data_IF_182083220416
#
_entry.id   IF_182083220416
#
_cell.length_a   1.000
_cell.length_b   1.000
_cell.length_c   1.000
_cell.angle_alpha   90.00
_cell.angle_beta   90.00
_cell.angle_gamma   90.00
#
_symmetry.space_group_name_H-M   'P 1'
#
loop_
_entity.id
_entity.type
_entity.pdbx_description
1 polymer ?
#
# COMPACT_ATOMS: atom_id res chain seq x y z
N UNK A 1 8.67 1.51 1.36
CA UNK A 1 7.87 1.67 1.27
C UNK A 1 6.79 2.89 1.15
N UNK A 2 7.02 4.50 0.16
CA UNK A 2 6.11 5.66 1.03
C UNK A 2 4.72 5.09 0.44
N UNK A 3 4.48 4.65 -0.56
CA UNK A 3 3.45 3.85 -1.41
C UNK A 3 2.63 3.09 -0.80
N UNK A 4 3.22 2.12 0.22
CA UNK A 4 2.04 1.39 1.54
C UNK A 4 2.17 2.56 2.42
N UNK A 5 2.87 3.11 2.95
CA UNK A 5 2.73 4.04 3.98
C UNK A 5 1.28 4.80 4.02
N UNK A 6 1.46 5.83 2.91
CA UNK A 6 0.08 6.45 2.34
C UNK A 6 -0.82 6.00 1.81
N UNK A 7 -0.97 4.68 1.40
CA UNK A 7 -1.80 3.42 1.39
C UNK A 7 -3.00 3.29 2.53
N UNK A 8 -2.29 2.61 3.74
CA UNK A 8 -2.33 2.30 5.00
C UNK A 8 -2.56 3.23 5.65
N UNK A 9 -1.95 4.40 5.85
CA UNK A 9 -2.60 5.76 6.72
C UNK A 9 -3.95 6.13 6.00
N UNK A 10 -4.29 5.97 4.74
CA UNK A 10 -5.75 6.32 4.29
C UNK A 10 -6.83 5.21 4.39
N UNK A 11 -6.38 3.76 4.92
CA UNK A 11 -7.32 2.79 4.85
C UNK A 11 -7.61 2.91 6.18
N UNK A 12 -6.69 2.84 7.31
CA UNK A 12 -6.83 3.17 8.91
C UNK A 12 -7.63 4.24 9.49
N UNK A 13 -7.09 5.71 8.80
CA UNK A 13 -7.97 6.63 9.09
C UNK A 13 -9.47 6.42 8.52
N UNK A 14 -9.75 5.82 7.57
CA UNK A 14 -10.99 5.47 7.14
C UNK A 14 -11.84 4.33 7.87
N UNK A 15 -11.09 3.02 8.67
CA UNK A 15 -11.69 2.57 9.57
C UNK A 15 -11.66 2.47 10.81
N UNK A 16 -10.88 4.21 11.04
CA UNK A 16 -10.87 4.12 12.21
C UNK A 16 -12.45 5.52 12.67
N UNK A 17 -12.57 5.94 11.77
CA UNK A 17 -13.71 6.81 11.56
C UNK A 17 -14.82 5.86 11.67
N UNK A 18 -14.71 5.30 10.46
CA UNK A 18 -16.05 4.15 10.55
C UNK A 18 -16.35 3.84 11.88
N UNK A 19 -15.08 3.07 12.92
CA UNK A 19 -15.21 2.66 14.13
C UNK A 19 -15.48 3.34 14.69
N UNK A 20 -15.33 4.19 14.77
CA UNK A 20 -15.37 5.90 15.34
C UNK A 20 -17.02 6.07 15.48
N UNK A 21 -17.63 5.93 14.92
CA UNK A 21 -18.89 6.56 13.66
C UNK A 21 -18.80 7.90 13.90
N UNK A 22 -17.74 8.40 13.09
CA UNK A 22 -17.44 9.94 13.28
C UNK A 22 -17.86 9.85 11.39
N UNK A 23 -17.51 11.35 11.04
CA UNK A 23 -17.98 11.88 9.55
C UNK A 23 -16.33 11.32 8.58
N UNK A 24 -16.52 10.40 8.00
CA UNK A 24 -14.88 10.06 6.81
C UNK A 24 -15.00 11.62 6.41
N UNK A 25 -13.47 12.39 6.45
CA UNK A 25 -13.43 13.87 5.91
C UNK A 25 -12.45 12.88 4.25
N UNK A 26 -13.66 13.04 3.08
CA UNK A 26 -13.08 12.26 1.85
C UNK A 26 -12.03 13.30 1.19
N UNK A 27 -11.54 14.24 1.46
CA UNK A 27 -10.67 15.31 1.35
C UNK A 27 -9.02 14.79 1.90
N UNK A 28 -8.61 14.11 2.81
CA UNK A 28 -7.86 13.60 3.42
C UNK A 28 -7.58 12.51 3.00
N UNK A 29 -8.51 11.49 2.65
CA UNK A 29 -8.29 10.14 1.97
C UNK A 29 -8.16 10.22 0.10
N UNK A 30 -8.87 11.05 -0.26
CA UNK A 30 -7.81 11.34 -1.61
C UNK A 30 -6.96 11.94 -2.13
N UNK A 31 -6.15 12.61 -1.06
CA UNK A 31 -5.03 13.21 -0.70
C UNK A 31 -3.72 12.67 -0.84
N UNK A 32 -4.21 11.73 0.35
CA UNK A 32 -3.12 10.25 0.48
C UNK A 32 -3.01 9.58 -0.76
N UNK A 33 -4.68 8.99 -1.23
CA UNK A 33 -4.21 8.30 -2.34
C UNK A 33 -3.95 8.66 -3.67
N UNK A 34 -4.28 10.30 -3.82
CA UNK A 34 -3.09 10.93 -4.94
C UNK A 34 -1.57 10.60 -4.78
N UNK A 35 -1.08 10.78 -3.54
CA UNK A 35 0.10 10.84 -3.39
C UNK A 35 1.03 9.24 -3.29
N UNK A 36 -0.11 8.60 -3.12
CA UNK A 36 0.47 7.01 -3.06
C UNK A 36 0.30 6.65 -5.13
N UNK A 37 -0.57 7.16 -5.34
CA UNK A 37 -0.82 6.86 -6.68
C UNK A 37 0.69 7.69 -7.83
N UNK A 38 0.56 8.72 -7.31
CA UNK A 38 1.97 9.77 -7.88
C UNK A 38 3.07 8.95 -7.40
N UNK A 39 3.37 8.45 -6.56
CA UNK A 39 4.64 7.24 -5.94
C UNK A 39 4.75 6.83 -6.44
N UNK A 40 3.57 5.64 -6.82
CA UNK A 40 3.47 4.26 -7.66
C UNK A 40 3.85 4.80 -9.42
N UNK A 41 3.31 5.79 -9.74
CA UNK A 41 3.95 6.39 -11.17
C UNK A 41 5.09 6.55 -11.17
N UNK A 42 5.95 6.86 -10.20
CA UNK A 42 7.40 6.86 -10.05
C UNK A 42 8.22 5.98 -10.00
N UNK A 43 7.43 4.90 -9.04
CA UNK A 43 7.99 3.49 -8.90
C UNK A 43 7.90 2.73 -10.30
N UNK A 44 6.71 2.65 -10.98
CA UNK A 44 6.85 2.20 -11.71
C UNK A 44 7.72 2.29 -12.98
N UNK A 45 8.01 4.12 -13.26
CA UNK A 45 8.86 4.44 -14.37
C UNK A 45 10.51 4.52 -14.01
N UNK A 46 10.84 4.18 -12.89
CA UNK A 46 11.98 3.79 -11.98
C UNK A 46 12.05 2.29 -12.40
N UNK A 47 11.13 1.51 -12.21
CA UNK A 47 11.25 -0.33 -12.48
C UNK A 47 11.81 -0.17 -14.27
N UNK A 48 11.09 0.31 -15.25
CA UNK A 48 11.13 0.35 -16.32
C UNK A 48 12.32 0.80 -17.07
N UNK A 49 12.59 1.98 -15.85
CA UNK A 49 13.80 2.28 -16.62
C UNK A 49 15.14 1.63 -16.60
N UNK A 50 15.24 0.57 -15.29
CA UNK A 50 15.88 0.00 -14.62
C UNK A 50 16.05 -1.14 -16.01
N UNK A 51 15.06 -1.77 -16.24
CA UNK A 51 15.15 -2.55 -17.43
C UNK A 51 15.94 -2.51 -18.27
N UNK A 52 15.43 -1.29 -18.92
CA UNK A 52 16.05 -0.75 -19.99
C UNK A 52 17.57 -0.50 -20.11
N UNK A 53 17.85 -0.14 -18.99
CA UNK A 53 19.58 0.40 -18.71
C UNK A 53 20.12 -0.97 -18.53
N UNK A 54 19.99 -1.92 -18.09
CA UNK A 54 20.37 -3.09 -17.82
C UNK A 54 20.31 -3.92 -19.15
N UNK A 55 19.69 -3.70 -20.14
CA UNK A 55 19.47 -4.65 -21.19
C UNK A 55 18.57 -5.85 -20.89
N UNK A 56 18.12 -6.05 -19.69
CA UNK A 56 17.19 -7.46 -19.23
C UNK A 56 15.86 -7.48 -19.83
N UNK A 57 15.43 -6.44 -21.27
CA UNK A 57 14.46 -6.10 -21.78
C UNK A 57 13.39 -7.52 -22.12
N UNK A 58 14.68 -8.37 -22.35
CA UNK A 58 14.47 -9.99 -23.17
C UNK A 58 13.84 -10.75 -22.23
N UNK A 59 14.33 -10.61 -20.83
CA UNK A 59 13.76 -11.33 -19.62
C UNK A 59 12.59 -10.77 -19.08
N UNK A 60 11.91 -9.31 -19.18
CA UNK A 60 10.50 -9.08 -19.41
C UNK A 60 9.66 -9.19 -20.50
N UNK A 61 9.49 -9.50 -21.30
CA UNK A 61 9.33 -10.27 -22.28
C UNK A 61 9.08 -11.51 -22.24
N UNK A 62 9.88 -12.07 -22.01
CA UNK A 62 9.84 -13.46 -22.14
C UNK A 62 8.86 -14.55 -21.74
N UNK A 63 8.32 -14.93 -22.07
CA UNK A 63 7.32 -16.32 -21.47
C UNK A 63 7.51 -17.32 -20.56
N UNK A 64 8.11 -16.52 -18.98
CA UNK A 64 8.95 -17.06 -18.09
C UNK A 64 7.73 -16.74 -16.51
N UNK A 65 7.72 -17.04 -15.68
CA UNK A 65 6.63 -17.28 -14.80
C UNK A 65 7.11 -15.73 -13.99
N UNK A 66 8.36 -15.27 -14.11
CA UNK A 66 8.96 -14.05 -13.14
C UNK A 66 8.42 -13.05 -14.00
N UNK A 67 8.57 -12.94 -15.59
CA UNK A 67 8.16 -11.88 -16.32
C UNK A 67 6.51 -11.51 -16.18
N UNK A 68 5.79 -12.66 -16.06
CA UNK A 68 4.67 -12.51 -15.67
C UNK A 68 4.31 -11.92 -14.08
N UNK A 69 5.05 -12.44 -13.20
CA UNK A 69 4.77 -11.34 -11.51
C UNK A 69 5.00 -10.59 -11.66
N UNK A 70 6.03 -9.93 -12.48
CA UNK A 70 6.97 -8.12 -12.33
C UNK A 70 5.46 -7.89 -13.21
N UNK A 71 5.18 -8.11 -14.39
CA UNK A 71 4.09 -7.35 -15.10
C UNK A 71 2.28 -7.40 -14.21
N UNK A 72 2.14 -8.57 -13.54
CA UNK A 72 1.40 -8.03 -12.54
C UNK A 72 1.40 -7.02 -11.71
N UNK A 73 2.87 -7.01 -11.38
CA UNK A 73 2.80 -5.94 -10.26
C UNK A 73 2.97 -4.36 -10.39
N UNK A 74 3.46 -4.56 -11.82
CA UNK A 74 3.89 -3.91 -12.71
C UNK A 74 2.52 -2.38 -12.84
N UNK A 75 1.25 -3.93 -13.58
CA UNK A 75 0.15 -3.61 -14.37
C UNK A 75 -1.20 -3.23 -13.40
N UNK A 76 -1.48 -4.36 -12.70
CA UNK A 76 -2.44 -4.66 -11.95
C UNK A 76 -2.00 -3.99 -10.17
N UNK A 77 -1.51 -3.73 -10.07
CA UNK A 77 -0.93 -3.12 -8.55
C UNK A 77 -0.28 -2.20 -8.53
N UNK A 78 0.13 -1.48 -9.38
CA UNK A 78 0.23 -0.17 -9.53
C UNK A 78 0.18 0.78 -10.48
N UNK A 79 -0.05 0.62 -11.90
CA UNK A 79 -0.69 1.32 -13.29
C UNK A 79 -2.05 1.34 -12.71
N UNK A 80 -2.75 0.21 -12.73
CA UNK A 80 -4.09 0.44 -12.62
C UNK A 80 -4.66 1.01 -11.43
N UNK A 81 -4.51 1.17 -10.08
CA UNK A 81 -5.04 1.69 -8.99
C UNK A 81 -4.34 3.06 -8.93
N UNK A 82 -3.27 2.95 -9.93
CA UNK A 82 -2.59 4.74 -9.66
C UNK A 82 -3.94 5.58 -11.22
N UNK A 83 -4.14 5.00 -11.82
CA UNK A 83 -5.08 5.02 -12.97
C UNK A 83 -6.76 5.47 -12.56
N UNK A 84 -6.81 4.48 -11.35
CA UNK A 84 -8.58 4.46 -10.99
C UNK A 84 -8.02 5.88 -10.14
N UNK A 85 -7.11 5.70 -9.27
CA UNK A 85 -7.21 7.12 -8.41
C UNK A 85 -7.46 8.55 -8.77
N UNK A 86 -6.41 9.23 -10.05
CA UNK A 86 -6.37 9.72 -10.76
C UNK A 86 -7.16 10.29 -11.79
N UNK A 87 -7.82 9.35 -12.30
CA UNK A 87 -9.36 9.64 -13.16
C UNK A 87 -10.29 9.89 -12.90
N UNK A 88 -10.62 8.45 -11.44
CA UNK A 88 -11.97 8.63 -10.99
C UNK A 88 -11.88 8.66 -9.29
N UNK A 89 -10.89 8.79 -9.00
CA UNK A 89 -11.16 8.28 -7.37
C UNK A 89 -11.81 9.76 -6.42
N UNK A 90 -11.70 10.69 -6.89
CA UNK A 90 -12.76 11.46 -6.29
C UNK A 90 -13.97 11.61 -6.00
N UNK A 91 -14.45 10.36 -7.29
CA UNK A 91 -16.10 10.30 -7.62
C UNK A 91 -16.09 9.60 -6.67
N UNK A 92 -16.12 8.34 -6.64
CA UNK A 92 -16.50 7.32 -5.15
C UNK A 92 -15.26 6.73 -3.94
N UNK A 93 -15.50 7.35 -2.65
CA UNK A 93 -14.45 6.60 -1.85
C UNK A 93 -14.66 5.41 -2.21
N UNK A 94 -15.41 4.53 -1.68
CA UNK A 94 -14.78 3.25 -2.00
C UNK A 94 -14.01 2.83 -3.51
N UNK A 95 -14.07 3.12 -3.75
CA UNK A 95 -13.46 2.76 -5.37
C UNK A 95 -12.11 3.19 -5.04
N UNK A 96 -12.03 4.52 -4.27
CA UNK A 96 -10.85 4.71 -3.89
C UNK A 96 -10.08 3.63 -2.88
N UNK A 97 -10.65 3.49 -1.84
CA UNK A 97 -10.19 2.29 -1.06
C UNK A 97 -10.03 1.00 -1.70
N UNK A 98 -10.21 0.73 -2.71
CA UNK A 98 -10.35 -0.28 -3.37
C UNK A 98 -9.05 -0.59 -4.26
N UNK A 99 -8.61 0.64 -4.71
CA UNK A 99 -7.21 1.14 -5.31
C UNK A 99 -6.44 1.04 -4.65
N UNK A 100 -6.10 1.78 -2.73
CA UNK A 100 -5.67 1.89 -1.98
C UNK A 100 -5.29 0.35 -1.56
N UNK A 101 -5.88 -0.53 -1.20
CA UNK A 101 -5.90 -2.31 -0.89
C UNK A 101 -5.30 -2.54 -2.17
N UNK A 102 -5.34 -2.38 -3.62
CA UNK A 102 -4.30 -2.82 -4.41
C UNK A 102 -3.13 -2.56 -4.76
N UNK A 103 -2.95 -1.23 -4.08
CA UNK A 103 -1.03 -1.00 -3.95
C UNK A 103 -0.73 -1.61 -3.01
N UNK A 104 -1.48 -2.02 -1.33
CA UNK A 104 -1.36 -2.44 -0.20
C UNK A 104 -0.42 -3.78 -1.11
N UNK A 105 -1.32 -4.44 -1.09
CA UNK A 105 -1.31 -5.87 -2.07
C UNK A 105 -0.11 -5.80 -2.81
N UNK A 106 0.02 -5.01 -3.84
CA UNK A 106 1.35 -4.73 -4.85
C UNK A 106 2.65 -4.83 -4.30
N UNK A 107 2.58 -4.10 -3.05
CA UNK A 107 3.66 -3.90 -2.37
C UNK A 107 4.24 -5.08 -1.41
N UNK A 108 2.71 -5.77 -0.71
CA UNK A 108 3.20 -7.25 -0.51
C UNK A 108 3.41 -8.43 -1.51
N UNK A 109 2.93 -8.39 -2.82
CA UNK A 109 3.54 -9.24 -3.80
C UNK A 109 5.09 -8.66 -3.73
N UNK A 110 4.94 -7.68 -4.28
CA UNK A 110 6.92 -7.33 -4.94
C UNK A 110 7.59 -7.76 -3.05
N UNK A 111 7.47 -7.84 -2.08
CA UNK A 111 8.18 -9.15 -1.11
C UNK A 111 8.24 -9.90 -1.14
N UNK A 112 7.39 -10.91 -1.27
CA UNK A 112 7.18 -12.07 -2.22
C UNK A 112 7.73 -12.35 -2.92
N UNK A 113 7.92 -11.64 -4.47
CA UNK A 113 8.57 -11.90 -5.56
C UNK A 113 9.95 -11.88 -5.21
N UNK A 114 10.46 -10.77 -4.22
CA UNK A 114 11.91 -10.62 -3.56
C UNK A 114 12.45 -11.70 -3.03
N UNK A 115 11.90 -11.99 -2.06
CA UNK A 115 12.37 -12.56 -0.44
C UNK A 115 11.88 -14.23 -0.85
N UNK A 116 10.70 -14.56 -1.53
CA UNK A 116 10.63 -15.92 -1.67
C UNK A 116 10.41 -16.65 -3.15
N UNK A 117 9.62 -15.81 -3.93
CA UNK A 117 9.81 -16.55 -5.37
C UNK A 117 11.03 -16.40 -6.24
N UNK A 118 11.56 -15.16 -6.07
CA UNK A 118 12.97 -15.35 -6.93
C UNK A 118 14.68 -15.39 -6.34
N UNK A 119 14.54 -15.98 -4.99
CA UNK A 119 15.23 -16.31 -4.27
C UNK A 119 15.71 -18.07 -5.10
N UNK A 120 16.97 -18.08 -4.99
CA UNK A 120 17.58 -18.87 -5.61
C UNK A 120 17.90 -20.45 -4.29
N UNK A 121 17.42 -21.13 -3.93
CA UNK A 121 17.42 -22.46 -3.05
C UNK A 121 19.00 -23.06 -3.32
N UNK A 122 19.15 -23.59 -2.16
CA UNK A 122 20.70 -24.36 -2.56
C UNK A 122 20.04 -25.83 -3.04
N UNK A 123 21.01 -26.44 -3.96
CA UNK A 123 20.15 -27.90 -4.41
C UNK A 123 19.84 -28.73 -3.45
N UNK A 124 18.18 -29.38 -3.76
CA UNK A 124 17.75 -30.26 -2.47
C UNK A 124 16.98 -29.37 -1.25
N UNK A 125 17.24 -27.96 -1.30
CA UNK A 125 16.35 -27.25 -0.10
C UNK A 125 15.07 -27.14 -1.40
N UNK A 126 13.75 -27.59 0.03
CA UNK A 126 12.36 -26.39 -0.62
C UNK A 126 12.46 -25.79 0.96
N UNK A 127 11.55 -24.54 0.55
CA UNK A 127 10.86 -23.84 1.30
C UNK A 127 9.54 -23.65 1.79
N UNK A 128 9.16 -24.30 2.51
CA UNK A 128 7.75 -24.46 3.07
C UNK A 128 7.84 -23.58 4.70
N UNK A 129 6.98 -22.63 4.70
CA UNK A 129 6.68 -21.56 5.81
C UNK A 129 6.22 -22.39 6.89
N UNK A 130 6.92 -22.26 8.01
CA UNK A 130 6.75 -22.63 9.59
C UNK A 130 6.01 -22.07 10.32
N UNK A 131 4.72 -22.75 11.37
CA UNK A 131 3.96 -21.80 11.52
C UNK A 131 4.44 -20.79 12.84
N UNK A 132 5.78 -21.04 13.11
CA UNK A 132 6.25 -19.83 13.90
C UNK A 132 6.44 -18.76 13.13
N UNK A 133 6.80 -18.98 11.92
CA UNK A 133 6.87 -17.23 10.87
C UNK A 133 5.89 -16.89 10.38
N UNK A 134 4.64 -17.59 10.85
CA UNK A 134 3.12 -16.91 10.53
C UNK A 134 2.97 -16.23 12.38
N UNK A 135 3.19 -17.00 12.72
CA UNK A 135 3.08 -16.15 14.47
C UNK A 135 4.05 -14.93 14.71
N UNK A 136 5.36 -14.87 14.25
CA UNK A 136 6.23 -13.85 14.33
C UNK A 136 5.80 -12.83 13.31
N UNK A 137 5.12 -13.02 12.51
CA UNK A 137 4.41 -11.61 11.22
C UNK A 137 3.62 -11.65 12.06
N UNK A 138 2.34 -12.57 12.42
CA UNK A 138 1.34 -11.60 13.64
C UNK A 138 1.78 -10.83 14.63
N UNK A 139 2.74 -11.31 15.49
CA UNK A 139 3.35 -10.56 16.53
C UNK A 139 4.09 -9.09 16.09
N UNK A 140 4.72 -9.10 14.82
CA UNK A 140 5.19 -7.84 14.56
C UNK A 140 4.01 -6.49 14.35
N UNK A 141 3.12 -6.84 13.29
CA UNK A 141 1.78 -6.17 13.09
C UNK A 141 1.32 -6.01 15.09
N UNK A 142 1.00 -7.40 15.19
CA UNK A 142 -0.04 -6.63 16.73
C UNK A 142 1.12 -5.77 17.31
N UNK A 143 2.27 -6.02 17.39
CA UNK A 143 2.99 -4.94 18.32
C UNK A 143 3.24 -3.56 17.49
N UNK A 144 3.14 -3.55 15.88
CA UNK A 144 2.83 -2.10 15.34
C UNK A 144 1.63 -1.52 15.62
N UNK A 145 0.45 -2.29 15.72
CA UNK A 145 -0.70 -2.03 15.69
C UNK A 145 -1.10 -1.17 17.68
N UNK A 146 -0.33 -2.00 18.27
CA UNK A 146 -0.20 -1.70 19.83
C UNK A 146 0.75 -0.32 20.17
N UNK A 147 1.39 -0.08 19.22
CA UNK A 147 2.71 1.03 19.50
C UNK A 147 1.25 2.24 18.66
N UNK A 148 1.19 2.08 17.59
CA UNK A 148 0.22 3.03 17.26
C UNK A 148 -1.29 3.32 18.33
N UNK A 149 -1.84 2.37 18.90
CA UNK A 149 -2.46 2.98 19.75
C UNK A 149 -2.32 3.55 20.96
N UNK A 150 -1.48 2.94 21.43
CA UNK A 150 -0.33 4.15 22.34
C UNK A 150 -0.14 5.11 22.26
N UNK A 151 0.52 5.07 21.00
CA UNK A 151 0.64 6.58 20.03
C UNK A 151 -0.10 7.76 20.49
N UNK A 152 -1.60 6.85 19.71
CA UNK A 152 -3.31 8.37 19.21
C UNK A 152 -3.59 8.73 20.76
N UNK A 153 -3.39 7.24 22.00
CA UNK A 153 -3.94 7.71 23.61
C UNK A 153 -3.26 8.69 24.07
N UNK A 154 -1.52 8.13 24.01
CA UNK A 154 -0.42 9.22 24.41
C UNK A 154 -0.30 10.43 24.50
N UNK A 155 -0.11 10.31 22.86
CA UNK A 155 -0.31 12.20 22.38
C UNK A 155 -1.46 12.99 21.69
N UNK A 156 -2.47 12.51 22.21
CA UNK A 156 -4.24 12.82 22.17
C UNK A 156 -4.78 13.53 20.72
N UNK A 157 -3.71 13.20 20.11
CA UNK A 157 -3.83 13.45 18.66
C UNK A 157 -5.65 13.27 17.89
N UNK A 158 -6.64 12.84 18.63
CA UNK A 158 -7.74 13.24 18.27
C UNK A 158 -8.95 13.86 19.06
N UNK A 159 -7.83 14.79 19.46
CA UNK A 159 -9.06 16.40 20.22
C UNK A 159 -9.34 17.07 19.62
N UNK A 160 -10.67 16.97 19.87
CA UNK A 160 -11.87 17.85 18.78
C UNK A 160 -11.50 19.55 19.35
N UNK A 161 -11.55 19.92 18.07
CA UNK A 161 -11.58 21.45 18.11
C UNK A 161 -12.33 22.32 18.52
N UNK A 162 -12.57 23.15 19.84
CA UNK A 162 -13.68 23.67 20.09
C UNK A 162 -14.41 24.53 19.14
N UNK A 163 -16.20 23.88 18.99
CA UNK A 163 -16.57 24.55 18.19
C UNK A 163 -16.83 25.97 17.72
N UNK A 164 -15.61 26.02 16.64
CA UNK A 164 -15.56 27.46 15.95
C UNK A 164 -17.20 28.36 16.17
N UNK A 165 -16.84 29.19 17.48
CA UNK A 165 -18.04 30.21 17.56
C UNK A 165 -18.39 30.61 16.49
N UNK A 166 -19.97 30.43 16.68
CA UNK A 166 -20.73 31.29 16.19
C UNK A 166 -20.65 32.88 16.82
N UNK A 167 -19.54 33.93 15.85
CA UNK A 167 -20.14 35.17 16.25
C UNK A 167 -20.31 35.14 15.05
N UNK A 168 -22.20 36.13 14.70
CA UNK A 168 -22.67 37.40 15.33
C UNK A 168 -21.38 38.34 15.13
N UNK A 169 -21.44 38.89 13.97
CA UNK A 169 -21.97 39.87 13.90
C UNK A 169 -21.63 40.67 12.46
#
# INVERSE_FOLDING_TARGET
SIMAGLSLAAVVYWLAARLARKPVQPKIIFGLARGAAVVGLGYLALKLGEVIVSGDIGLALAPTRFAALWWTEMLVFVALPAVLILVSGRKSLQRTGIALMLILLGVLMNRFDATMFAQLLPSGASYFPHLIEWLTTAGILAAAALAWILGVRLLNIMEDDPPHHAGSE
#
